data_IF_066895909016
#
_entry.id   IF_066895909016
#
_cell.length_a   1.000
_cell.length_b   1.000
_cell.length_c   1.000
_cell.angle_alpha   90.00
_cell.angle_beta   90.00
_cell.angle_gamma   90.00
#
_symmetry.space_group_name_H-M   'P 1'
#
loop_
_entity.id
_entity.type
_entity.pdbx_description
1 polymer ?
#
# COMPACT_ATOMS: atom_id res chain seq x y z
N UNK A 1 7.46 2.21 17.19
CA UNK A 1 6.29 1.05 16.95
C UNK A 1 5.74 1.57 15.14
N UNK A 2 6.31 1.36 14.17
CA UNK A 2 5.97 1.61 12.91
C UNK A 2 4.17 1.85 12.67
N UNK A 3 3.90 0.98 13.09
CA UNK A 3 2.16 0.99 13.54
C UNK A 3 1.38 2.23 13.68
N UNK A 4 1.95 2.91 14.47
CA UNK A 4 1.71 4.50 14.70
C UNK A 4 2.18 5.72 13.84
N UNK A 5 3.51 5.61 13.25
CA UNK A 5 3.76 6.19 11.98
C UNK A 5 3.00 5.58 11.14
N UNK A 6 2.02 4.53 10.72
CA UNK A 6 1.39 3.80 9.74
C UNK A 6 -0.22 4.59 10.19
N UNK A 7 -0.84 4.93 11.40
CA UNK A 7 -1.70 5.54 11.63
C UNK A 7 -1.37 6.78 11.88
N UNK A 8 -0.19 7.49 11.81
CA UNK A 8 -0.41 8.72 12.09
C UNK A 8 -0.66 9.66 9.96
N UNK A 9 0.27 8.99 9.23
CA UNK A 9 -0.03 8.38 8.40
C UNK A 9 -1.91 8.68 7.14
N UNK A 10 -2.38 7.98 8.34
CA UNK A 10 -3.78 7.66 7.71
C UNK A 10 -4.86 8.28 8.51
N UNK A 11 -4.32 9.05 9.84
CA UNK A 11 -5.37 10.28 10.49
C UNK A 11 -5.34 11.67 9.59
N UNK A 12 -3.89 11.74 8.78
CA UNK A 12 -3.71 12.83 8.30
C UNK A 12 -4.36 12.29 7.06
N UNK A 13 -4.46 11.77 6.01
CA UNK A 13 -5.32 11.40 4.71
C UNK A 13 -6.68 11.41 5.45
N UNK A 14 -7.23 10.75 6.17
CA UNK A 14 -8.54 10.88 6.83
C UNK A 14 -9.47 12.62 7.08
N UNK A 15 -8.19 13.79 7.96
CA UNK A 15 -8.35 14.93 7.74
C UNK A 15 -7.96 15.87 6.31
N UNK A 16 -7.16 15.78 5.48
CA UNK A 16 -6.99 16.06 3.84
C UNK A 16 -8.35 15.70 3.30
N UNK A 17 -9.10 14.68 3.22
CA UNK A 17 -9.92 14.06 3.60
C UNK A 17 -11.42 14.21 4.17
N UNK A 18 -11.20 15.43 4.95
CA UNK A 18 -12.68 15.76 5.88
C UNK A 18 -13.95 15.72 5.22
N UNK A 19 -14.21 15.54 3.55
CA UNK A 19 -15.76 15.46 3.01
C UNK A 19 -15.89 13.93 3.01
N UNK A 20 -14.85 13.19 3.26
CA UNK A 20 -14.80 11.31 3.03
C UNK A 20 -15.31 10.92 4.14
N UNK A 21 -16.27 10.34 3.95
CA UNK A 21 -17.06 9.30 5.60
C UNK A 21 -16.36 8.34 5.49
N UNK A 22 -15.89 7.59 6.71
CA UNK A 22 -15.19 6.23 6.95
C UNK A 22 -15.41 4.77 5.41
N UNK A 23 -16.88 4.75 4.99
CA UNK A 23 -17.10 3.91 4.33
C UNK A 23 -17.14 4.31 3.27
N UNK A 24 -16.57 5.53 2.69
CA UNK A 24 -15.99 5.53 1.24
C UNK A 24 -14.19 4.75 1.14
N UNK A 25 -13.73 5.02 2.23
CA UNK A 25 -12.06 4.50 2.20
C UNK A 25 -12.39 2.99 1.87
N UNK A 26 -13.29 2.40 1.83
CA UNK A 26 -13.63 0.75 1.59
C UNK A 26 -13.99 0.63 0.55
N UNK A 27 -15.10 2.08 -0.06
CA UNK A 27 -15.51 1.87 -1.23
C UNK A 27 -14.23 1.72 -2.32
N UNK A 28 -14.53 0.84 -3.49
CA UNK A 28 -13.41 0.98 -4.54
C UNK A 28 -14.13 1.24 -6.31
N UNK A 29 -13.66 1.58 -6.68
CA UNK A 29 -13.55 1.80 -7.94
C UNK A 29 -14.06 0.51 -8.74
N UNK A 30 -15.20 0.21 -9.43
CA UNK A 30 -15.54 -1.13 -10.00
C UNK A 30 -14.55 -1.13 -11.42
N UNK A 31 -13.61 -0.33 -11.86
CA UNK A 31 -13.20 -0.23 -13.09
C UNK A 31 -11.99 0.61 -12.86
N UNK A 32 -10.68 0.79 -11.75
CA UNK A 32 -9.74 1.64 -11.59
C UNK A 32 -8.97 2.21 -13.02
N UNK A 33 -9.03 3.66 -13.29
CA UNK A 33 -8.40 4.35 -14.27
C UNK A 33 -9.52 4.12 -15.24
N UNK A 34 -10.81 3.78 -15.49
CA UNK A 34 -11.91 3.53 -16.67
C UNK A 34 -12.71 4.41 -16.24
N UNK A 35 -13.47 5.47 -17.27
CA UNK A 35 -14.95 5.34 -17.21
C UNK A 35 -15.55 4.59 -17.26
N UNK A 36 -16.44 3.87 -16.12
CA UNK A 36 -17.35 2.70 -15.98
C UNK A 36 -18.62 2.80 -16.47
N UNK A 37 -19.25 2.23 -17.34
CA UNK A 37 -21.06 2.54 -17.78
C UNK A 37 -21.69 1.66 -16.38
N UNK A 38 -22.17 2.39 -15.61
CA UNK A 38 -23.33 1.91 -14.91
C UNK A 38 -24.34 1.76 -15.37
N UNK A 39 -25.44 0.84 -14.94
CA UNK A 39 -26.56 0.20 -15.59
C UNK A 39 -27.35 0.34 -13.68
N UNK A 40 -28.67 1.54 -14.14
CA UNK A 40 -29.27 1.39 -12.65
C UNK A 40 -30.41 1.25 -12.50
N UNK A 41 -31.08 -0.09 -11.97
CA UNK A 41 -32.13 -0.54 -11.41
C UNK A 41 -32.56 0.41 -10.70
N UNK A 42 -33.68 0.92 -11.43
CA UNK A 42 -34.83 2.26 -10.54
C UNK A 42 -35.59 1.77 -10.30
N UNK A 43 -36.01 2.00 -9.15
CA UNK A 43 -37.00 2.19 -8.26
C UNK A 43 -37.77 3.04 -7.64
N UNK A 44 -38.81 3.26 -7.38
CA UNK A 44 -39.58 4.71 -7.33
C UNK A 44 -40.72 3.61 -5.81
N UNK A 45 -40.61 4.63 -4.94
CA UNK A 45 -41.26 4.62 -3.39
C UNK A 45 -42.65 5.49 -3.68
N UNK A 46 -43.84 4.96 -3.70
CA UNK A 46 -45.06 5.76 -4.03
C UNK A 46 -46.00 5.05 -2.53
N UNK A 47 -45.93 5.86 -1.68
CA UNK A 47 -46.71 5.65 -0.35
C UNK A 47 -45.60 4.63 0.43
N UNK A 48 -45.89 3.11 0.32
CA UNK A 48 -45.68 1.84 1.28
C UNK A 48 -45.34 1.24 0.60
N UNK A 49 -45.51 1.64 -1.35
CA UNK A 49 -45.16 0.43 -2.12
C UNK A 49 -43.98 1.38 -2.59
N UNK A 50 -42.76 0.05 -2.88
CA UNK A 50 -42.02 0.23 -3.99
C UNK A 50 -41.89 -0.46 -5.38
N UNK A 51 -41.96 0.34 -6.08
CA UNK A 51 -42.11 -0.50 -7.39
C UNK A 51 -40.92 0.00 -8.67
N UNK A 52 -40.50 -0.98 -9.82
CA UNK A 52 -39.57 -0.89 -10.50
C UNK A 52 -39.70 -0.10 -11.49
N UNK A 53 -39.07 0.56 -11.72
CA UNK A 53 -39.47 2.18 -13.12
C UNK A 53 -38.78 1.49 -14.22
N UNK A 54 -37.83 0.98 -14.45
CA UNK A 54 -36.76 1.08 -15.62
C UNK A 54 -35.44 1.04 -15.01
N UNK A 55 -34.52 1.12 -16.46
CA UNK A 55 -33.26 0.96 -16.35
C UNK A 55 -32.82 2.12 -16.98
N UNK A 56 -31.80 3.08 -16.27
CA UNK A 56 -31.23 4.28 -16.50
C UNK A 56 -29.62 3.69 -16.88
N UNK A 57 -28.83 4.42 -17.37
CA UNK A 57 -27.10 4.46 -17.66
C UNK A 57 -26.53 5.91 -17.39
N UNK A 58 -25.28 5.25 -16.77
CA UNK A 58 -24.53 6.94 -16.21
C UNK A 58 -22.78 6.43 -15.89
N UNK A 59 -22.47 7.37 -16.51
CA UNK A 59 -20.92 7.17 -16.71
C UNK A 59 -20.28 7.41 -15.18
N UNK A 60 -19.26 6.24 -14.43
CA UNK A 60 -18.57 6.48 -13.37
C UNK A 60 -17.32 6.74 -13.90
N UNK A 61 -16.60 7.34 -13.08
CA UNK A 61 -15.08 7.97 -12.67
C UNK A 61 -14.53 7.80 -11.54
N UNK A 62 -12.83 8.24 -11.34
CA UNK A 62 -12.36 8.35 -10.03
C UNK A 62 -13.66 9.52 -9.16
N UNK A 63 -13.74 10.53 -9.71
CA UNK A 63 -14.53 11.42 -8.89
C UNK A 63 -16.06 11.42 -8.68
N UNK A 64 -16.75 10.30 -8.90
CA UNK A 64 -18.29 10.00 -8.55
C UNK A 64 -18.58 8.80 -8.02
N UNK A 65 -17.69 7.56 -8.11
CA UNK A 65 -17.84 5.97 -7.98
C UNK A 65 -18.06 6.19 -6.59
N UNK A 66 -17.77 6.66 -5.60
CA UNK A 66 -17.72 6.59 -3.93
C UNK A 66 -19.61 6.54 -3.82
N UNK A 67 -20.81 7.16 -5.00
CA UNK A 67 -21.89 7.79 -4.55
C UNK A 67 -22.23 6.29 -4.65
N UNK A 68 -21.64 4.97 -5.60
CA UNK A 68 -22.34 3.47 -6.44
C UNK A 68 -22.02 2.90 -4.78
N UNK A 69 -21.01 3.17 -3.89
CA UNK A 69 -21.05 2.09 -2.81
C UNK A 69 -20.29 0.93 -3.33
N UNK A 70 -19.91 0.60 -4.38
CA UNK A 70 -19.08 -0.24 -4.86
C UNK A 70 -18.07 -1.38 -3.84
N UNK A 71 -18.26 -2.54 -3.28
CA UNK A 71 -17.17 -3.15 -2.44
C UNK A 71 -17.03 -4.75 -2.76
N UNK A 72 -16.07 -4.97 -3.46
CA UNK A 72 -15.58 -6.12 -3.95
C UNK A 72 -15.76 -7.14 -2.21
N UNK A 73 -16.44 -8.27 -2.24
CA UNK A 73 -16.28 -8.88 -1.25
C UNK A 73 -15.23 -10.27 -1.67
N UNK A 74 -15.51 -11.62 -0.98
CA UNK A 74 -14.77 -12.60 -1.10
C UNK A 74 -15.49 -13.58 -2.83
N UNK A 75 -14.40 -14.37 -2.99
CA UNK A 75 -14.40 -15.28 -4.11
C UNK A 75 -15.55 -15.92 -4.58
N UNK A 76 -16.19 -16.57 -3.41
CA UNK A 76 -17.11 -17.16 -3.19
C UNK A 76 -18.74 -16.59 -2.49
N UNK A 77 -18.65 -15.21 -1.89
CA UNK A 77 -19.60 -14.78 -1.55
C UNK A 77 -20.45 -13.74 -2.53
N UNK A 78 -19.71 -13.04 -3.34
CA UNK A 78 -20.44 -11.86 -4.12
C UNK A 78 -19.53 -10.46 -3.59
N UNK A 79 -20.49 -9.63 -4.18
CA UNK A 79 -19.94 -7.73 -3.72
C UNK A 79 -20.74 -8.24 -2.69
N UNK A 80 -20.15 -7.39 -1.65
CA UNK A 80 -20.69 -6.83 -0.78
C UNK A 80 -22.16 -5.96 -0.44
N UNK A 81 -22.11 -4.95 -1.45
CA UNK A 81 -23.01 -4.01 -2.13
C UNK A 81 -24.08 -4.33 -2.94
N UNK A 82 -25.50 -3.36 -3.44
CA UNK A 82 -25.90 -3.92 -4.45
C UNK A 82 -25.34 -3.68 -6.23
N UNK A 83 -24.27 -2.93 -5.55
CA UNK A 83 -23.47 -2.79 -6.89
C UNK A 83 -22.36 -3.75 -7.36
N UNK A 84 -22.29 -4.05 -8.69
CA UNK A 84 -21.78 -5.28 -9.08
C UNK A 84 -20.96 -4.92 -10.06
N UNK A 85 -19.53 -5.54 -10.97
CA UNK A 85 -19.77 -5.82 -12.29
C UNK A 85 -19.99 -6.67 -13.12
N UNK A 86 -20.44 -5.99 -13.72
CA UNK A 86 -21.05 -7.04 -14.92
C UNK A 86 -21.16 -8.43 -15.45
N UNK A 87 -21.73 -9.39 -15.54
CA UNK A 87 -21.03 -10.46 -16.28
C UNK A 87 -22.48 -11.77 -16.10
N UNK A 88 -22.23 -12.42 -15.59
CA UNK A 88 -23.82 -13.56 -15.60
C UNK A 88 -24.56 -13.22 -14.72
N UNK A 89 -25.78 -12.72 -15.19
CA UNK A 89 -26.94 -11.59 -14.79
C UNK A 89 -27.16 -12.60 -13.64
N UNK A 90 -28.03 -13.93 -14.08
CA UNK A 90 -28.27 -14.71 -13.00
C UNK A 90 -28.13 -15.11 -12.40
N UNK A 91 -26.11 -15.51 -12.23
CA UNK A 91 -25.25 -15.49 -10.77
C UNK A 91 -25.68 -14.07 -10.04
N UNK A 92 -25.08 -12.67 -10.62
CA UNK A 92 -24.88 -11.72 -10.32
C UNK A 92 -26.73 -11.59 -9.41
N UNK A 93 -27.75 -11.33 -9.77
CA UNK A 93 -28.89 -11.61 -9.33
C UNK A 93 -29.56 -11.73 -8.39
N UNK A 94 -29.08 -13.52 -8.87
CA UNK A 94 -29.70 -14.26 -7.26
C UNK A 94 -28.30 -13.98 -6.29
N UNK A 95 -27.09 -13.47 -6.44
CA UNK A 95 -26.43 -13.14 -5.54
C UNK A 95 -27.08 -12.09 -4.46
N UNK A 96 -27.78 -10.59 -5.38
CA UNK A 96 -28.34 -9.73 -4.66
C UNK A 96 -29.39 -10.19 -3.82
N UNK A 97 -30.32 -11.02 -3.92
CA UNK A 97 -31.73 -11.63 -3.85
C UNK A 97 -31.53 -12.58 -2.14
N UNK A 98 -30.40 -13.29 -2.72
CA UNK A 98 -30.17 -14.36 -1.88
C UNK A 98 -28.96 -14.43 -0.89
N UNK A 99 -27.90 -12.97 -0.91
CA UNK A 99 -26.83 -12.85 0.38
C UNK A 99 -26.99 -11.31 0.29
N UNK A 100 -27.42 -10.36 -0.40
CA UNK A 100 -27.28 -8.74 -0.22
C UNK A 100 -27.86 -8.33 0.29
N UNK A 101 -28.85 -8.42 -0.04
CA UNK A 101 -30.03 -7.93 0.35
C UNK A 101 -30.25 -8.63 2.03
N UNK A 102 -30.38 -9.88 2.07
CA UNK A 102 -30.56 -10.62 3.40
C UNK A 102 -29.44 -9.54 4.49
N UNK A 103 -27.95 -9.48 3.83
CA UNK A 103 -26.62 -8.76 5.10
C UNK A 103 -27.20 -8.08 5.47
N UNK A 104 -27.69 -7.01 4.64
CA UNK A 104 -28.62 -5.50 4.97
C UNK A 104 -29.49 -5.23 5.10
N UNK A 105 -30.46 -6.50 5.46
CA UNK A 105 -31.83 -6.19 6.37
C UNK A 105 -31.27 -6.74 7.76
N UNK A 106 -30.80 -7.80 7.99
CA UNK A 106 -30.34 -8.05 9.52
C UNK A 106 -29.42 -7.18 10.20
N UNK A 107 -28.39 -6.14 8.85
CA UNK A 107 -27.71 -5.31 9.88
C UNK A 107 -28.61 -4.15 10.13
N UNK A 108 -29.70 -3.98 9.43
CA UNK A 108 -30.65 -2.96 9.91
C UNK A 108 -31.87 -3.11 11.03
N UNK A 109 -32.23 -4.61 11.24
CA UNK A 109 -32.64 -4.73 12.47
C UNK A 109 -32.16 -5.17 13.82
N UNK A 110 -30.83 -4.63 13.45
CA UNK A 110 -29.93 -4.35 14.99
C UNK A 110 -30.30 -3.13 15.56
N UNK A 111 -30.00 -1.96 14.34
CA UNK A 111 -30.37 -0.68 14.17
C UNK A 111 -31.74 0.12 14.26
N UNK A 112 -32.68 -0.05 13.53
CA UNK A 112 -33.81 0.63 12.98
C UNK A 112 -34.91 0.07 12.47
N UNK A 113 -35.99 -0.59 12.69
CA UNK A 113 -37.11 -1.71 12.29
C UNK A 113 -37.86 -0.80 11.08
N UNK A 114 -37.79 0.37 11.21
CA UNK A 114 -38.10 1.25 10.01
C UNK A 114 -37.26 0.98 8.94
N UNK A 115 -36.06 0.79 9.20
CA UNK A 115 -34.90 1.01 7.88
C UNK A 115 -35.17 -0.63 7.31
N UNK A 116 -35.28 -1.70 8.40
CA UNK A 116 -35.79 -2.95 7.92
C UNK A 116 -36.74 -3.53 6.74
N UNK A 117 -37.50 -2.85 7.25
CA UNK A 117 -39.29 -2.60 6.77
C UNK A 117 -38.86 -2.20 5.21
N UNK A 118 -38.00 -0.97 4.95
CA UNK A 118 -38.19 -0.39 3.73
C UNK A 118 -37.00 -1.51 2.96
N UNK A 119 -36.36 -1.67 3.42
CA UNK A 119 -35.49 -2.88 2.35
C UNK A 119 -35.72 -4.23 2.34
N UNK A 120 -36.81 -4.46 3.10
CA UNK A 120 -37.87 -5.97 2.89
C UNK A 120 -38.51 -5.69 1.67
N UNK A 121 -39.25 -4.39 1.75
CA UNK A 121 -40.11 -3.96 0.87
C UNK A 121 -39.03 -3.15 -0.71
N UNK A 122 -38.03 -3.71 -0.71
CA UNK A 122 -36.98 -3.20 -1.63
C UNK A 122 -37.01 -4.63 -2.24
N UNK A 123 -36.70 -5.41 -1.12
CA UNK A 123 -36.28 -7.02 -2.10
C UNK A 123 -37.82 -7.45 -2.34
N UNK A 124 -38.42 -7.11 -1.92
CA UNK A 124 -40.27 -8.04 -2.61
C UNK A 124 -40.38 -7.60 -3.52
N UNK A 125 -40.15 -6.05 -4.17
CA UNK A 125 -40.23 -5.82 -5.58
C UNK A 125 -39.11 -5.93 -6.57
N UNK A 126 -38.23 -6.18 -5.88
CA UNK A 126 -37.34 -6.87 -6.67
C UNK A 126 -37.37 -8.26 -7.36
N UNK A 127 -37.67 -9.17 -6.19
CA UNK A 127 -38.19 -10.32 -6.78
C UNK A 127 -39.50 -10.19 -7.40
N UNK A 128 -40.62 -9.70 -7.14
CA UNK A 128 -41.70 -9.08 -7.91
C UNK A 128 -41.29 -8.71 -9.82
N UNK A 129 -40.77 -8.32 -9.69
CA UNK A 129 -40.06 -8.13 -11.06
C UNK A 129 -39.18 -8.71 -11.73
N UNK A 130 -38.27 -9.65 -11.08
CA UNK A 130 -37.14 -10.17 -11.34
C UNK A 130 -37.03 -10.75 -13.19
N UNK A 131 -38.04 -10.96 -13.28
CA UNK A 131 -37.61 -11.53 -15.23
C UNK A 131 -37.49 -10.41 -15.85
N UNK A 132 -38.55 -9.20 -15.73
CA UNK A 132 -38.86 -8.10 -16.34
C UNK A 132 -36.97 -7.04 -16.00
N UNK A 133 -36.65 -6.74 -14.73
CA UNK A 133 -35.00 -6.97 -14.36
C UNK A 133 -34.15 -7.05 -15.37
N UNK A 134 -34.22 -8.89 -15.14
CA UNK A 134 -33.52 -9.33 -15.81
C UNK A 134 -33.21 -9.17 -17.60
N UNK A 135 -34.54 -8.91 -18.36
CA UNK A 135 -34.57 -8.71 -19.78
C UNK A 135 -34.09 -7.28 -19.83
N UNK A 136 -34.81 -6.35 -19.43
CA UNK A 136 -34.52 -4.91 -19.46
C UNK A 136 -32.67 -4.38 -19.47
N UNK A 137 -32.45 -5.03 -18.21
CA UNK A 137 -30.76 -4.91 -17.93
C UNK A 137 -29.67 -5.75 -18.78
N UNK A 138 -30.22 -6.73 -19.42
CA UNK A 138 -29.73 -7.80 -20.65
C UNK A 138 -29.99 -7.03 -22.11
N UNK A 139 -30.89 -6.53 -22.06
CA UNK A 139 -30.89 -5.28 -23.46
C UNK A 139 -29.69 -4.09 -23.11
N UNK A 140 -30.10 -3.31 -21.91
CA UNK A 140 -29.53 -2.17 -22.18
C UNK A 140 -28.00 -2.26 -21.81
N UNK A 141 -27.04 -3.87 -21.59
CA UNK A 141 -26.06 -3.74 -21.53
C UNK A 141 -25.84 -4.30 -23.21
N UNK A 142 -26.55 -5.52 -23.79
CA UNK A 142 -25.99 -5.45 -25.22
C UNK A 142 -26.60 -4.51 -26.18
N UNK A 143 -26.89 -3.28 -25.97
CA UNK A 143 -26.91 -2.13 -26.78
C UNK A 143 -25.71 -1.03 -26.44
N UNK A 144 -24.63 -1.67 -26.02
CA UNK A 144 -23.76 -0.76 -25.41
C UNK A 144 -22.36 -1.20 -26.35
N UNK A 145 -21.79 -0.29 -26.42
CA UNK A 145 -20.43 -0.51 -27.36
C UNK A 145 -19.79 -1.30 -26.86
N UNK A 146 -18.68 -1.95 -27.87
CA UNK A 146 -17.85 -2.88 -27.27
C UNK A 146 -16.92 -2.31 -25.81
N UNK A 147 -16.25 -1.41 -25.83
CA UNK A 147 -15.49 -0.34 -25.11
C UNK A 147 -16.16 -0.85 -23.96
N UNK A 148 -17.43 -0.06 -23.51
CA UNK A 148 -18.47 0.18 -22.73
C UNK A 148 -18.60 -1.14 -22.11
N UNK A 149 -19.15 -2.14 -22.70
CA UNK A 149 -19.70 -3.33 -22.45
C UNK A 149 -18.39 -4.12 -21.31
N UNK A 150 -17.08 -4.34 -22.01
CA UNK A 150 -15.80 -4.12 -21.11
C UNK A 150 -15.58 -3.18 -19.65
N UNK A 151 -16.36 -2.64 -19.62
CA UNK A 151 -16.36 -1.95 -18.26
C UNK A 151 -17.88 -1.75 -17.56
N UNK A 152 -18.59 -2.26 -17.90
CA UNK A 152 -19.95 -1.92 -17.38
C UNK A 152 -20.32 -2.81 -16.04
N UNK A 153 -21.06 -1.84 -15.73
CA UNK A 153 -21.20 -2.57 -14.16
C UNK A 153 -22.85 -2.33 -13.82
N UNK A 154 -23.42 -3.20 -12.67
CA UNK A 154 -25.09 -2.76 -12.18
C UNK A 154 -24.96 -2.23 -11.01
N UNK A 155 -26.46 -1.93 -10.68
CA UNK A 155 -26.51 -1.18 -9.35
C UNK A 155 -27.94 -0.94 -8.97
N UNK A 156 -28.62 -0.71 -7.88
CA UNK A 156 -29.76 -0.32 -7.30
C UNK A 156 -30.09 1.37 -7.12
N UNK A 157 -30.73 1.81 -7.36
CA UNK A 157 -31.32 3.43 -6.40
C UNK A 157 -32.86 3.18 -6.87
N UNK A 158 -33.36 4.12 -5.70
CA UNK A 158 -34.48 4.50 -5.36
C UNK A 158 -34.75 6.21 -5.63
N UNK A 159 -36.15 6.33 -6.53
CA UNK A 159 -36.96 7.65 -5.71
C UNK A 159 -37.59 7.19 -4.84
N UNK A 160 -37.15 8.32 -3.74
CA UNK A 160 -38.63 8.68 -2.62
C UNK A 160 -38.83 9.98 -2.62
N UNK A 161 -39.78 10.63 -2.86
CA UNK A 161 -40.57 11.58 -2.66
C UNK A 161 -39.44 12.51 -3.96
N UNK A 162 -39.99 12.37 -4.91
CA UNK A 162 -38.93 12.64 -6.03
C UNK A 162 -37.36 13.06 -6.16
N UNK A 163 -37.21 12.70 -4.88
CA UNK A 163 -35.24 12.48 -4.92
C UNK A 163 -34.85 11.12 -5.27
N UNK A 164 -33.78 10.88 -6.16
CA UNK A 164 -33.31 9.86 -6.66
C UNK A 164 -32.42 9.94 -5.20
N UNK A 165 -32.47 8.61 -4.95
CA UNK A 165 -31.51 8.19 -3.48
C UNK A 165 -30.37 7.02 -4.33
N UNK A 166 -29.34 6.98 -4.45
CA UNK A 166 -27.89 6.43 -4.19
C UNK A 166 -27.59 5.35 -3.19
N UNK A 167 -27.08 4.18 -3.36
CA UNK A 167 -26.83 3.08 -2.20
C UNK A 167 -25.68 3.82 -0.99
N UNK A 168 -24.80 5.23 -1.16
CA UNK A 168 -23.88 5.80 -0.22
C UNK A 168 -24.77 6.51 -0.07
N UNK A 169 -26.19 7.40 0.16
CA UNK A 169 -27.18 7.72 0.95
C UNK A 169 -27.72 6.86 2.10
N UNK A 170 -28.04 5.91 2.00
CA UNK A 170 -28.37 4.97 3.04
C UNK A 170 -27.40 4.59 4.27
N UNK A 171 -27.50 5.48 5.33
CA UNK A 171 -26.61 5.07 6.44
C UNK A 171 -25.99 3.49 6.79
N UNK A 172 -26.74 2.68 6.39
CA UNK A 172 -26.82 1.52 6.96
C UNK A 172 -25.76 0.05 6.08
N UNK A 173 -25.97 1.14 4.25
CA UNK A 173 -25.22 0.46 3.26
C UNK A 173 -23.62 1.26 3.92
N UNK A 174 -23.70 2.22 4.18
CA UNK A 174 -22.26 3.17 4.41
C UNK A 174 -21.60 1.91 6.38
N UNK A 175 -22.34 1.83 6.76
CA UNK A 175 -22.28 1.02 7.87
C UNK A 175 -21.65 -0.54 7.73
N UNK A 176 -22.42 -0.87 6.65
CA UNK A 176 -22.08 -2.29 6.05
C UNK A 176 -20.50 -2.24 5.72
N UNK A 177 -20.26 -0.96 4.63
CA UNK A 177 -19.38 -1.33 3.98
C UNK A 177 -17.82 -0.89 5.17
N UNK A 178 -18.00 -0.70 5.92
CA UNK A 178 -17.08 0.11 7.31
C UNK A 178 -16.80 -1.32 8.09
N UNK A 179 -17.97 -1.66 8.27
CA UNK A 179 -17.83 -3.08 8.87
C UNK A 179 -17.34 -4.15 8.25
N UNK A 180 -17.78 -4.43 6.93
CA UNK A 180 -16.93 -5.44 5.52
C UNK A 180 -15.01 -4.58 5.42
N UNK A 181 -15.23 -3.67 5.74
CA UNK A 181 -13.36 -3.19 5.61
C UNK A 181 -12.58 -3.19 6.56
N UNK A 182 -13.16 -3.54 8.08
CA UNK A 182 -12.27 -4.02 9.41
C UNK A 182 -12.84 -5.52 9.89
N UNK A 183 -13.65 -5.83 9.21
CA UNK A 183 -14.02 -7.63 9.63
C UNK A 183 -12.78 -8.46 10.24
N UNK A 184 -11.77 -8.10 8.85
CA UNK A 184 -10.66 -8.94 8.72
C UNK A 184 -9.88 -8.83 10.20
N UNK A 185 -10.04 -7.65 11.20
CA UNK A 185 -9.22 -7.58 11.87
C UNK A 185 -9.51 -7.85 13.19
N UNK A 186 -10.59 -8.73 13.26
CA UNK A 186 -10.96 -9.42 14.14
C UNK A 186 -12.04 -10.56 14.06
N UNK A 187 -12.49 -10.63 12.95
CA UNK A 187 -12.82 -12.14 12.26
C UNK A 187 -11.74 -12.57 11.07
N UNK A 188 -11.14 -13.98 11.14
CA UNK A 188 -9.91 -14.45 10.56
C UNK A 188 -9.56 -15.72 11.40
N UNK A 189 -9.33 -16.92 10.03
CA UNK A 189 -9.21 -18.14 10.38
C UNK A 189 -10.27 -18.93 11.05
N UNK A 190 -11.56 -18.48 10.91
CA UNK A 190 -13.13 -18.72 11.54
C UNK A 190 -12.93 -18.74 12.63
N UNK A 191 -12.15 -17.65 13.62
CA UNK A 191 -11.56 -17.40 15.01
C UNK A 191 -12.01 -15.89 15.19
N UNK A 192 -13.16 -15.66 16.25
CA UNK A 192 -12.86 -14.24 16.58
C UNK A 192 -12.27 -13.90 17.90
N UNK A 193 -11.19 -13.02 17.52
CA UNK A 193 -10.32 -12.40 18.86
C UNK A 193 -10.73 -10.92 19.23
N UNK A 194 -11.74 -10.86 19.89
CA UNK A 194 -12.00 -9.23 20.58
C UNK A 194 -12.04 -9.68 21.88
N UNK A 195 -11.96 -8.44 22.75
CA UNK A 195 -11.87 -7.91 24.12
C UNK A 195 -12.78 -6.85 24.74
N UNK A 196 -13.46 -6.92 25.59
CA UNK A 196 -14.18 -5.50 25.81
C UNK A 196 -13.55 -4.32 27.04
N UNK A 197 -13.19 -3.46 27.05
CA UNK A 197 -13.10 -2.40 28.07
C UNK A 197 -11.46 -3.23 28.31
N UNK A 198 -10.76 -2.98 27.10
CA UNK A 198 -9.30 -2.87 27.01
C UNK A 198 -8.65 -1.16 26.46
N UNK A 199 -7.12 -1.67 27.04
CA UNK A 199 -6.19 -0.83 26.42
C UNK A 199 -6.01 -0.85 24.93
N UNK A 200 -6.17 0.09 23.68
CA UNK A 200 -5.60 0.09 22.84
C UNK A 200 -4.08 0.18 22.85
N UNK A 201 -3.70 -0.26 22.03
CA UNK A 201 -1.95 -0.12 21.79
C UNK A 201 -1.70 0.30 20.94
N UNK A 202 -2.31 0.98 19.93
CA UNK A 202 -1.92 2.61 19.47
C UNK A 202 -2.56 3.84 19.70
N UNK A 203 -3.67 4.09 20.11
CA UNK A 203 -3.94 4.91 21.12
C UNK A 203 -4.00 5.56 22.30
N UNK A 204 -3.30 4.30 23.04
CA UNK A 204 -3.03 3.72 24.31
C UNK A 204 -4.59 4.14 25.57
N UNK A 205 -5.41 4.57 24.77
CA UNK A 205 -6.98 4.73 25.58
C UNK A 205 -7.46 3.17 26.03
N UNK A 206 -8.15 3.48 26.97
CA UNK A 206 -8.85 2.34 27.14
C UNK A 206 -10.65 2.59 26.43
N UNK A 207 -11.10 1.47 25.56
CA UNK A 207 -11.56 1.09 24.42
C UNK A 207 -13.14 0.59 24.58
N UNK A 208 -14.06 0.45 24.88
CA UNK A 208 -15.38 -0.44 24.51
C UNK A 208 -14.73 -1.85 23.79
N UNK A 209 -14.20 -1.67 22.76
CA UNK A 209 -13.87 -3.17 22.13
C UNK A 209 -12.17 -2.97 21.43
N UNK A 210 -11.55 -3.95 21.51
CA UNK A 210 -10.27 -3.91 20.81
C UNK A 210 -10.22 -5.46 20.07
N UNK A 211 -9.63 -5.43 18.90
CA UNK A 211 -9.58 -6.55 17.91
C UNK A 211 -7.95 -7.32 17.93
N UNK A 212 -7.75 -8.13 17.74
CA UNK A 212 -6.86 -9.24 17.74
C UNK A 212 -6.13 -9.13 16.40
N UNK A 213 -6.80 -8.79 15.48
CA UNK A 213 -6.15 -9.53 13.94
C UNK A 213 -5.69 -7.69 13.39
N UNK A 214 -5.86 -6.66 13.90
CA UNK A 214 -5.91 -5.60 13.43
C UNK A 214 -4.48 -5.13 12.82
N UNK A 215 -3.19 -5.93 12.02
CA UNK A 215 -2.05 -5.90 11.97
C UNK A 215 -2.22 -5.28 10.22
N UNK A 216 -1.78 -3.86 10.03
CA UNK A 216 -1.88 -3.13 8.68
C UNK A 216 -1.55 -4.35 7.21
N UNK A 217 -0.41 -4.84 7.80
CA UNK A 217 0.62 -5.64 6.70
C UNK A 217 0.44 -7.09 7.20
N UNK A 218 0.43 -8.40 6.62
CA UNK A 218 0.58 -9.50 6.91
C UNK A 218 1.91 -9.99 7.26
N UNK A 219 2.26 -9.37 7.93
CA UNK A 219 3.83 -9.70 8.94
C UNK A 219 3.62 -10.40 9.93
N UNK A 220 2.15 -10.13 10.55
CA UNK A 220 2.09 -10.73 12.26
C UNK A 220 0.91 -11.82 11.51
N UNK A 221 1.11 -13.36 11.56
CA UNK A 221 0.33 -13.77 11.32
C UNK A 221 0.23 -14.95 12.92
N UNK A 222 -0.90 -15.45 12.86
CA UNK A 222 -1.22 -16.54 14.51
C UNK A 222 -1.89 -17.91 13.57
N UNK A 223 -1.18 -18.15 12.27
CA UNK A 223 -1.45 -19.13 11.64
C UNK A 223 -1.00 -20.77 12.13
N UNK A 224 0.31 -20.13 13.26
CA UNK A 224 1.26 -20.83 13.80
C UNK A 224 0.66 -20.90 15.40
N UNK A 225 0.91 -22.18 15.67
CA UNK A 225 0.67 -22.81 17.37
C UNK A 225 1.67 -22.45 18.22
N UNK A 226 2.62 -20.93 18.14
CA UNK A 226 3.75 -20.87 18.87
C UNK A 226 3.69 -19.03 18.77
N UNK A 227 2.87 -18.22 17.83
CA UNK A 227 2.65 -16.81 17.72
C UNK A 227 1.71 -16.20 18.63
N UNK A 228 0.98 -17.06 19.36
CA UNK A 228 -0.06 -16.36 20.10
C UNK A 228 -0.24 -16.59 21.61
N UNK A 229 -0.43 -15.43 22.10
CA UNK A 229 -0.05 -15.05 24.08
C UNK A 229 -1.65 -15.86 24.07
N UNK A 230 -1.80 -16.55 25.79
CA UNK A 230 -2.74 -16.99 26.45
C UNK A 230 -2.76 -18.46 25.82
N UNK A 231 -1.67 -19.42 25.86
CA UNK A 231 -1.51 -20.82 25.48
C UNK A 231 -1.95 -21.24 23.78
N UNK A 232 -1.25 -20.23 23.43
CA UNK A 232 -1.35 -20.44 22.11
C UNK A 232 -2.97 -20.43 21.23
N UNK A 233 -3.77 -19.78 22.04
CA UNK A 233 -4.81 -19.91 21.36
C UNK A 233 -5.20 -18.54 20.44
N UNK A 234 -5.70 -18.60 19.32
CA UNK A 234 -5.97 -17.53 18.24
C UNK A 234 -6.84 -16.71 18.71
N UNK A 235 -7.88 -17.11 19.55
CA UNK A 235 -9.06 -16.36 20.21
C UNK A 235 -8.75 -15.38 20.66
N UNK A 236 -7.23 -15.68 21.66
CA UNK A 236 -6.61 -14.72 22.73
C UNK A 236 -5.70 -13.71 21.72
N UNK A 237 -5.39 -13.62 20.47
CA UNK A 237 -4.42 -13.01 19.87
C UNK A 237 -4.57 -11.15 19.97
N UNK A 238 -6.08 -11.17 20.61
CA UNK A 238 -6.11 -9.46 21.40
C UNK A 238 -5.19 -8.82 22.14
N UNK A 239 -4.55 -9.86 23.06
CA UNK A 239 -3.86 -9.98 24.26
C UNK A 239 -2.45 -9.10 23.94
N UNK A 240 -1.89 -10.15 22.36
CA UNK A 240 -0.76 -9.46 21.84
C UNK A 240 -1.01 -8.46 20.88
N UNK A 241 -2.30 -7.65 20.43
CA UNK A 241 -2.29 -7.03 19.50
C UNK A 241 -3.35 -6.35 19.74
N UNK A 242 -3.93 -5.35 20.71
CA UNK A 242 -5.23 -5.56 21.09
C UNK A 242 -5.51 -3.65 20.29
N UNK A 243 -6.42 -3.62 19.07
CA UNK A 243 -6.68 -2.74 18.87
C UNK A 243 -7.92 -2.33 18.39
N UNK A 244 -8.02 -0.73 19.03
CA UNK A 244 -9.41 -0.83 18.47
C UNK A 244 -9.83 0.11 17.40
N UNK A 245 -11.54 -0.39 16.96
CA UNK A 245 -11.65 0.26 15.65
C UNK A 245 -11.13 1.31 15.12
N UNK A 246 -11.23 2.63 15.77
CA UNK A 246 -10.67 3.88 14.70
C UNK A 246 -9.05 3.84 14.43
N UNK A 247 -8.81 2.80 15.63
CA UNK A 247 -7.04 3.00 15.03
C UNK A 247 -6.67 1.85 13.83
N UNK A 248 -7.91 0.77 13.88
CA UNK A 248 -7.96 -0.69 12.79
C UNK A 248 -8.03 0.47 11.35
N UNK A 249 -9.07 0.87 11.53
CA UNK A 249 -9.26 2.43 10.25
C UNK A 249 -8.68 3.03 10.02
N UNK A 250 -7.97 3.67 10.70
CA UNK A 250 -6.66 4.57 10.73
C UNK A 250 -5.00 3.83 9.79
N UNK A 251 -5.29 2.86 10.19
CA UNK A 251 -4.04 2.13 10.11
C UNK A 251 -4.41 1.68 8.28
N UNK A 252 -5.77 0.88 8.37
CA UNK A 252 -5.68 0.61 7.22
C UNK A 252 -5.50 1.28 5.94
N UNK A 253 -5.99 2.98 6.12
CA UNK A 253 -5.86 4.10 5.77
C UNK A 253 -4.18 4.52 5.51
N UNK A 254 -3.43 4.51 5.83
CA UNK A 254 -1.76 4.67 5.93
C UNK A 254 -1.52 3.44 5.44
N UNK A 255 -1.58 2.18 5.42
CA UNK A 255 -1.53 1.12 4.49
C UNK A 255 -1.74 1.28 3.49
N UNK A 256 -2.66 1.62 2.80
CA UNK A 256 -3.35 2.06 1.36
C UNK A 256 -2.70 3.07 0.84
N UNK A 257 -2.39 4.65 1.43
CA UNK A 257 -1.07 5.09 1.01
C UNK A 257 0.16 4.79 1.02
N UNK A 258 0.58 4.18 1.95
CA UNK A 258 1.94 3.69 1.73
C UNK A 258 2.16 2.38 0.58
N UNK A 259 1.52 2.13 0.57
CA UNK A 259 1.61 1.06 -0.73
C UNK A 259 1.32 1.66 -1.73
N UNK A 260 0.76 2.57 -2.27
CA UNK A 260 0.11 3.42 -3.54
C UNK A 260 1.31 4.29 -4.03
N UNK A 261 1.65 4.59 -2.97
CA UNK A 261 2.68 5.77 -3.13
C UNK A 261 3.85 6.16 -2.54
N UNK A 262 4.20 5.22 -1.44
CA UNK A 262 5.78 5.25 -0.88
C UNK A 262 6.39 3.57 -0.77
N UNK A 263 5.96 3.09 -1.47
CA UNK A 263 6.38 1.93 -2.06
C UNK A 263 7.61 2.22 -3.09
N UNK A 264 8.78 1.71 -2.53
CA UNK A 264 9.99 2.86 -3.75
C UNK A 264 11.18 1.08 -3.64
N UNK A 265 12.04 1.64 -4.53
CA UNK A 265 13.19 0.45 -4.93
C UNK A 265 14.49 0.90 -4.42
N UNK A 266 15.16 0.38 -4.28
CA UNK A 266 16.40 0.29 -3.67
C UNK A 266 17.59 -0.68 -3.87
N UNK A 267 18.30 -0.49 -5.48
CA UNK A 267 19.50 -1.15 -6.32
C UNK A 267 18.59 -2.62 -6.28
N UNK A 268 17.42 -2.92 -7.05
CA UNK A 268 16.27 -4.05 -7.03
C UNK A 268 15.79 -4.85 -5.65
N UNK A 269 16.01 -3.78 -4.69
CA UNK A 269 15.40 -4.66 -3.48
C UNK A 269 14.12 -3.79 -2.81
N UNK A 270 13.09 -3.83 -2.86
CA UNK A 270 11.59 -3.38 -2.74
C UNK A 270 11.37 -3.17 -1.10
N UNK A 271 10.92 -1.75 -0.89
CA UNK A 271 11.09 -1.53 0.50
C UNK A 271 9.55 -0.02 0.84
N UNK A 272 8.95 -0.09 1.70
CA UNK A 272 8.66 1.12 2.42
C UNK A 272 9.02 2.39 2.41
N UNK A 273 8.98 3.13 2.23
CA UNK A 273 9.48 4.77 2.73
C UNK A 273 8.22 5.47 3.59
N UNK A 274 8.21 5.01 4.95
CA UNK A 274 7.54 5.42 5.83
C UNK A 274 7.65 6.83 6.69
N UNK A 275 7.45 7.91 6.51
CA UNK A 275 7.71 9.00 7.48
C UNK A 275 7.11 9.11 8.86
N UNK A 276 7.95 9.45 9.59
CA UNK A 276 7.43 9.61 10.91
C UNK A 276 7.67 11.46 11.47
N UNK A 277 6.95 12.09 11.76
CA UNK A 277 7.12 13.47 12.61
C UNK A 277 8.06 13.43 13.98
N UNK A 278 9.37 13.94 14.03
CA UNK A 278 9.66 13.69 15.18
C UNK A 278 8.91 14.16 16.49
N UNK A 279 8.37 15.57 16.35
CA UNK A 279 7.18 15.41 17.46
C UNK A 279 5.86 15.13 17.44
N UNK A 280 5.42 14.61 18.21
CA UNK A 280 4.50 13.42 18.49
C UNK A 280 3.16 14.61 18.23
N UNK A 281 2.29 14.10 17.45
CA UNK A 281 1.07 14.86 16.84
C UNK A 281 1.28 16.20 15.98
N UNK A 282 2.49 16.37 15.34
CA UNK A 282 3.02 17.31 14.58
C UNK A 282 2.63 16.87 13.11
N UNK A 283 1.39 16.89 12.53
CA UNK A 283 0.91 16.51 11.09
C UNK A 283 1.59 17.23 9.86
N UNK A 284 1.96 18.63 10.58
CA UNK A 284 2.70 19.90 9.56
C UNK A 284 3.71 19.20 9.05
N UNK A 285 4.69 18.65 9.53
CA UNK A 285 6.00 18.19 9.31
C UNK A 285 5.99 16.54 8.63
N UNK A 286 4.72 15.92 9.20
CA UNK A 286 4.29 15.04 8.43
C UNK A 286 4.36 15.21 7.20
N UNK A 287 2.87 16.18 6.62
CA UNK A 287 2.58 16.76 5.27
C UNK A 287 3.24 17.26 4.60
N UNK A 288 4.65 17.41 5.06
CA UNK A 288 5.58 18.21 4.32
C UNK A 288 6.73 17.24 3.80
N UNK A 289 6.84 16.45 4.77
CA UNK A 289 7.33 14.75 4.18
C UNK A 289 6.29 14.32 3.01
N UNK A 290 5.47 13.88 3.14
CA UNK A 290 4.53 13.55 2.05
C UNK A 290 4.47 14.22 1.05
N UNK A 291 4.32 15.33 0.77
CA UNK A 291 4.56 16.32 -0.01
C UNK A 291 5.79 16.36 -0.64
N UNK A 292 6.80 16.46 0.26
CA UNK A 292 8.30 16.05 -0.43
C UNK A 292 8.46 15.03 -1.56
N UNK A 293 7.92 13.94 -1.06
CA UNK A 293 7.70 12.54 -2.07
C UNK A 293 7.10 12.58 -3.29
N UNK A 294 5.67 13.21 -2.98
CA UNK A 294 4.91 13.25 -4.39
C UNK A 294 6.07 14.58 -5.37
N UNK A 295 6.41 14.94 -5.17
CA UNK A 295 7.51 16.18 -6.05
C UNK A 295 8.57 15.41 -6.03
N UNK A 296 9.22 14.97 -5.53
CA UNK A 296 10.65 13.87 -5.89
C UNK A 296 9.85 12.83 -7.34
N UNK A 297 8.28 11.65 -6.69
CA UNK A 297 8.05 11.51 -7.77
C UNK A 297 7.79 11.94 -8.94
N UNK A 298 7.08 13.60 -8.87
CA UNK A 298 6.96 13.74 -10.42
C UNK A 298 8.22 14.33 -10.82
N UNK A 299 9.56 14.86 -10.24
CA UNK A 299 10.72 14.54 -10.97
C UNK A 299 11.27 13.74 -11.32
N UNK A 300 10.93 12.27 -10.96
CA UNK A 300 11.52 11.22 -11.30
C UNK A 300 11.18 10.92 -12.57
N UNK A 301 9.64 10.78 -12.79
CA UNK A 301 8.73 10.61 -14.07
C UNK A 301 8.95 11.09 -14.96
N UNK A 302 9.32 12.27 -14.76
CA UNK A 302 9.52 13.33 -15.74
C UNK A 302 10.84 14.01 -15.95
N UNK A 303 11.96 13.42 -15.49
CA UNK A 303 13.62 13.28 -15.85
C UNK A 303 14.14 12.78 -17.45
N UNK A 304 14.37 12.82 -17.95
CA UNK A 304 15.92 12.62 -18.57
C UNK A 304 17.01 11.53 -18.54
N UNK A 305 17.68 12.09 -17.27
CA UNK A 305 18.43 11.97 -16.69
C UNK A 305 19.06 10.80 -16.38
N UNK A 306 20.36 10.80 -16.35
CA UNK A 306 21.45 9.73 -16.03
C UNK A 306 21.75 8.81 -14.97
N UNK A 307 21.30 9.96 -14.02
CA UNK A 307 21.57 9.13 -12.28
C UNK A 307 20.36 8.33 -12.29
N UNK A 308 20.99 6.91 -11.57
CA UNK A 308 19.71 6.52 -11.33
C UNK A 308 19.11 6.34 -9.83
N UNK A 309 17.55 6.55 -10.51
CA UNK A 309 16.50 6.71 -9.94
C UNK A 309 16.37 6.69 -8.32
N UNK A 310 17.58 5.72 -7.48
CA UNK A 310 17.49 5.34 -6.57
C UNK A 310 18.84 6.40 -5.55
N UNK A 311 19.06 6.87 -6.30
CA UNK A 311 20.14 7.82 -5.64
C UNK A 311 19.96 9.00 -5.84
N UNK A 312 19.19 9.36 -6.92
CA UNK A 312 18.61 10.98 -6.66
C UNK A 312 17.31 11.06 -5.43
N UNK A 313 16.53 10.26 -5.70
CA UNK A 313 15.28 10.03 -4.36
C UNK A 313 16.03 10.60 -3.22
N UNK A 314 17.30 9.42 -2.94
CA UNK A 314 18.44 9.35 -1.44
C UNK A 314 18.89 11.13 -1.51
N UNK A 315 19.76 11.15 -2.09
CA UNK A 315 19.84 12.62 -2.16
C UNK A 315 18.85 13.90 -2.23
N UNK A 316 17.83 13.46 -2.98
CA UNK A 316 16.40 14.46 -2.59
C UNK A 316 16.05 14.43 -1.03
N UNK A 317 15.97 13.80 -0.57
CA UNK A 317 16.20 13.52 0.58
C UNK A 317 17.09 14.29 1.67
N UNK A 318 17.74 14.13 1.33
CA UNK A 318 19.40 14.93 2.23
C UNK A 318 19.59 16.18 2.06
N UNK A 319 18.71 16.32 0.90
CA UNK A 319 18.66 18.04 0.59
C UNK A 319 17.77 18.83 1.83
N UNK A 320 16.89 18.22 2.29
CA UNK A 320 15.92 18.52 2.82
C UNK A 320 16.15 19.37 4.39
N UNK A 321 16.43 20.46 4.50
CA UNK A 321 17.34 21.31 5.64
C UNK A 321 16.83 21.62 7.23
N UNK A 322 15.95 20.50 7.27
CA UNK A 322 15.63 20.26 8.95
C UNK A 322 15.32 18.95 8.87
N UNK A 323 15.69 17.91 10.31
CA UNK A 323 15.17 17.11 10.59
C UNK A 323 13.73 16.93 11.42
N UNK A 324 12.80 17.70 10.24
CA UNK A 324 11.66 17.79 11.57
C UNK A 324 10.49 16.14 11.02
N UNK A 325 11.15 15.34 10.19
CA UNK A 325 10.91 14.24 10.49
C UNK A 325 12.20 13.33 10.16
N UNK A 326 11.60 11.66 10.30
CA UNK A 326 12.55 10.37 10.49
C UNK A 326 11.47 9.50 9.18
N UNK A 327 12.76 8.75 8.81
CA UNK A 327 12.01 7.61 7.61
C UNK A 327 12.50 6.46 8.39
N UNK A 328 11.72 5.31 8.19
CA UNK A 328 11.53 4.35 8.40
C UNK A 328 11.30 3.52 7.14
N UNK A 329 12.47 2.64 6.80
CA UNK A 329 12.50 2.17 5.73
C UNK A 329 12.42 0.39 6.32
N UNK A 330 11.54 -0.05 5.63
CA UNK A 330 10.78 -1.20 5.58
C UNK A 330 10.78 -1.82 4.50
N UNK A 331 12.01 -2.82 4.66
CA UNK A 331 12.77 -3.60 3.16
C UNK A 331 11.88 -5.32 2.90
N UNK A 332 11.08 -5.77 2.36
CA UNK A 332 10.60 -6.86 1.93
C UNK A 332 10.76 -7.26 0.58
N UNK A 333 10.02 -8.48 0.85
CA UNK A 333 9.75 -9.47 -0.03
C UNK A 333 8.51 -10.07 -0.37
N UNK A 334 7.33 -9.82 -1.18
CA UNK A 334 6.05 -9.65 -1.51
C UNK A 334 6.03 -11.28 -1.95
N UNK A 335 5.00 -12.33 -1.44
CA UNK A 335 4.76 -13.63 -2.48
C UNK A 335 3.63 -12.87 -3.54
N UNK A 336 3.61 -12.83 -4.75
CA UNK A 336 2.57 -12.43 -5.82
C UNK A 336 1.26 -13.27 -5.20
N UNK A 337 1.31 -14.88 -5.05
CA UNK A 337 0.06 -15.65 -4.97
C UNK A 337 -0.57 -15.11 -3.92
N UNK A 338 0.13 -14.78 -2.77
CA UNK A 338 -0.40 -14.61 -1.24
C UNK A 338 -0.50 -13.47 -0.61
N UNK A 339 0.20 -12.36 -1.18
CA UNK A 339 0.80 -11.20 -0.55
C UNK A 339 0.93 -11.22 0.77
N UNK A 340 1.51 -12.07 1.34
CA UNK A 340 2.02 -12.27 2.13
C UNK A 340 4.00 -11.32 2.41
N UNK A 341 4.08 -10.75 3.33
CA UNK A 341 5.19 -10.07 3.32
C UNK A 341 6.16 -10.31 4.07
N UNK A 342 7.71 -10.77 3.30
CA UNK A 342 8.53 -11.31 4.32
C UNK A 342 9.43 -9.95 5.01
N UNK A 343 9.42 -9.43 5.80
CA UNK A 343 10.49 -8.46 6.15
C UNK A 343 11.94 -8.66 5.73
N UNK A 344 13.10 -8.19 4.95
CA UNK A 344 14.54 -8.86 4.90
C UNK A 344 15.07 -7.53 6.13
N UNK A 345 14.83 -6.41 6.12
CA UNK A 345 15.40 -5.54 6.95
C UNK A 345 14.71 -4.22 7.28
N UNK A 346 15.08 -3.79 8.58
CA UNK A 346 14.37 -2.35 8.89
C UNK A 346 15.38 -1.83 9.12
N UNK A 347 15.11 -0.38 9.03
CA UNK A 347 15.91 0.96 9.06
C UNK A 347 15.06 1.71 9.76
N UNK A 348 14.92 1.82 11.66
CA UNK A 348 14.34 2.78 11.86
C UNK A 348 14.89 4.42 12.83
N UNK A 349 13.77 5.10 12.36
CA UNK A 349 13.81 6.64 12.83
C UNK A 349 15.41 7.37 11.52
N UNK A 350 15.48 6.86 10.91
CA UNK A 350 16.67 7.79 9.67
C UNK A 350 16.81 9.02 9.61
N UNK A 351 17.23 9.60 10.08
CA UNK A 351 16.99 11.43 9.57
C UNK A 351 17.62 11.64 8.50
N UNK A 352 16.92 12.68 7.43
CA UNK A 352 17.44 13.59 6.47
C UNK A 352 18.84 13.85 6.55
N UNK A 353 19.08 14.23 7.76
CA UNK A 353 20.92 14.22 7.86
C UNK A 353 21.78 13.26 7.27
N UNK A 354 21.04 12.21 7.78
CA UNK A 354 21.80 10.85 7.28
C UNK A 354 21.91 10.72 5.62
N UNK A 355 20.80 10.74 4.91
CA UNK A 355 20.93 10.63 3.77
C UNK A 355 22.04 11.87 3.13
N UNK A 356 21.81 12.75 3.70
CA UNK A 356 22.61 13.77 3.24
C UNK A 356 24.49 13.51 3.37
N UNK A 357 24.71 12.69 4.54
CA UNK A 357 25.80 12.48 4.81
C UNK A 357 26.49 11.51 3.41
N UNK A 358 25.43 10.65 3.98
CA UNK A 358 25.58 9.26 3.00
C UNK A 358 25.70 9.56 1.37
N UNK A 359 24.86 10.39 0.76
CA UNK A 359 24.60 10.30 -0.28
C UNK A 359 24.70 11.66 -1.07
N UNK A 360 25.11 13.05 -0.22
CA UNK A 360 25.78 13.97 -0.54
C UNK A 360 27.14 14.26 -0.48
N UNK A 361 26.80 14.52 1.17
CA UNK A 361 28.77 15.04 1.66
C UNK A 361 29.75 14.19 0.98
N UNK A 362 29.75 13.08 1.48
CA UNK A 362 30.34 12.04 1.12
C UNK A 362 30.64 11.41 -0.32
N UNK A 363 30.14 11.10 -0.49
CA UNK A 363 29.85 11.32 -2.72
C UNK A 363 30.74 12.73 -2.90
N UNK A 364 30.43 13.46 -2.40
CA UNK A 364 30.78 14.66 -2.92
C UNK A 364 31.84 15.17 -3.21
N UNK A 365 32.60 14.76 -1.87
CA UNK A 365 34.21 14.27 -1.51
C UNK A 365 35.12 13.59 -2.75
N UNK A 366 34.48 12.24 -2.58
CA UNK A 366 35.28 10.96 -2.96
C UNK A 366 35.27 11.25 -4.84
N UNK A 367 34.21 11.84 -4.95
CA UNK A 367 33.86 12.55 -6.76
C UNK A 367 35.16 13.13 -7.23
N UNK A 368 35.48 13.88 -6.12
CA UNK A 368 36.80 15.04 -6.55
C UNK A 368 37.94 14.27 -6.79
N UNK A 369 37.80 13.23 -6.26
CA UNK A 369 39.44 12.70 -6.29
C UNK A 369 40.38 12.34 -7.52
N UNK A 370 41.24 13.28 -7.64
CA UNK A 370 42.05 12.78 -9.18
C UNK A 370 42.13 11.42 -9.46
N UNK A 371 41.69 10.40 -8.84
CA UNK A 371 42.29 9.08 -8.71
C UNK A 371 41.00 8.41 -9.66
N UNK A 372 39.97 8.82 -9.57
CA UNK A 372 38.44 8.52 -10.21
C UNK A 372 38.26 9.81 -11.43
N UNK A 373 39.19 10.27 -11.89
CA UNK A 373 38.88 11.01 -13.36
C UNK A 373 39.33 10.37 -14.83
N UNK A 374 38.69 10.09 -15.52
CA UNK A 374 38.84 9.59 -17.04
C UNK A 374 39.02 8.33 -16.82
N UNK A 375 38.24 7.53 -16.17
CA UNK A 375 38.62 6.18 -15.89
C UNK A 375 37.51 5.23 -16.74
N UNK A 376 36.52 5.53 -16.28
CA UNK A 376 35.07 4.66 -16.81
C UNK A 376 34.87 5.23 -18.42
N UNK A 377 34.51 4.15 -19.29
CA UNK A 377 34.72 4.24 -20.89
C UNK A 377 32.41 4.49 -21.23
N UNK A 378 32.42 5.56 -21.35
CA UNK A 378 30.33 5.79 -21.34
C UNK A 378 30.77 5.38 -23.37
N UNK A 379 30.20 3.88 -23.64
CA UNK A 379 29.83 3.08 -24.83
C UNK A 379 29.23 3.74 -25.88
N UNK A 380 27.72 5.04 -24.67
CA UNK A 380 27.10 5.88 -26.38
C UNK A 380 27.60 6.88 -25.92
N UNK A 381 29.02 7.41 -25.36
CA UNK A 381 29.33 8.88 -25.64
C UNK A 381 30.80 8.72 -26.32
N UNK A 382 31.18 7.60 -26.85
CA UNK A 382 32.25 7.23 -26.81
C UNK A 382 33.69 7.97 -25.88
N UNK A 383 33.59 8.45 -25.29
CA UNK A 383 34.45 9.09 -24.20
C UNK A 383 34.25 8.30 -22.64
N UNK A 384 35.55 8.88 -22.39
CA UNK A 384 35.63 8.64 -21.04
C UNK A 384 35.19 9.94 -20.34
N UNK A 385 34.76 8.95 -18.98
CA UNK A 385 34.22 9.78 -18.04
C UNK A 385 34.50 9.47 -16.63
N UNK A 386 34.64 10.38 -15.63
CA UNK A 386 34.99 10.04 -14.09
C UNK A 386 34.28 9.01 -13.80
N UNK A 387 34.78 7.91 -12.98
CA UNK A 387 34.01 7.14 -11.78
C UNK A 387 33.64 7.55 -10.43
N UNK A 388 31.95 7.50 -10.98
CA UNK A 388 31.77 8.38 -9.45
C UNK A 388 30.74 7.42 -8.82
N UNK A 389 31.00 7.64 -7.19
CA UNK A 389 30.24 6.68 -6.52
C UNK A 389 29.02 6.93 -6.92
N UNK A 390 28.36 5.10 -6.29
CA UNK A 390 26.86 5.38 -6.73
C UNK A 390 26.54 4.12 -5.19
N UNK A 391 25.77 4.39 -4.49
CA UNK A 391 25.42 2.95 -3.56
C UNK A 391 25.11 2.17 -4.34
N UNK A 392 24.78 1.70 -5.53
CA UNK A 392 24.67 0.73 -6.33
C UNK A 392 26.45 -0.35 -6.58
N UNK A 393 27.17 0.41 -6.40
CA UNK A 393 28.58 0.04 -6.04
C UNK A 393 28.74 -1.41 -4.53
N UNK A 394 28.16 -1.03 -3.44
CA UNK A 394 27.47 -2.46 -2.76
C UNK A 394 26.79 -3.57 -3.25
N UNK A 395 25.75 -3.34 -4.25
CA UNK A 395 25.44 -4.36 -4.79
C UNK A 395 26.40 -4.97 -5.85
N UNK A 396 27.16 -4.43 -5.99
CA UNK A 396 28.63 -5.23 -6.79
C UNK A 396 29.42 -5.94 -6.08
N UNK A 397 29.65 -5.67 -4.63
CA UNK A 397 30.96 -6.81 -4.35
C UNK A 397 29.99 -7.01 -3.29
N UNK A 398 28.70 -6.54 -2.17
CA UNK A 398 27.93 -7.69 -1.06
C UNK A 398 26.16 -8.08 -1.70
N UNK A 399 26.53 -8.36 -2.89
CA UNK A 399 24.85 -8.37 -3.92
C UNK A 399 24.76 -10.27 -2.73
N UNK A 400 25.29 -10.93 -2.25
CA UNK A 400 24.71 -11.88 -1.33
C UNK A 400 24.14 -11.75 0.29
N UNK A 401 24.83 -10.71 0.91
CA UNK A 401 24.87 -9.41 1.85
C UNK A 401 24.59 -8.02 1.71
N UNK A 402 23.69 -7.48 0.79
CA UNK A 402 23.47 -6.14 0.75
C UNK A 402 22.48 -5.70 1.62
N UNK A 403 21.80 -6.60 2.02
CA UNK A 403 20.92 -5.91 3.43
C UNK A 403 21.84 -6.10 4.83
N UNK A 404 22.72 -6.76 4.88
CA UNK A 404 23.93 -6.32 5.81
C UNK A 404 24.65 -5.20 6.16
N UNK A 405 25.51 -5.20 4.80
CA UNK A 405 26.12 -3.83 4.31
C UNK A 405 24.86 -2.80 4.78
N UNK A 406 24.34 -2.38 4.06
CA UNK A 406 23.23 -1.90 4.05
C UNK A 406 23.10 -1.09 5.30
N UNK A 407 22.58 -1.89 6.19
CA UNK A 407 22.35 -1.80 7.15
C UNK A 407 23.82 -1.15 8.42
N UNK A 408 24.65 -1.86 7.82
CA UNK A 408 25.86 -1.58 9.19
C UNK A 408 25.89 0.06 8.30
N UNK A 409 25.89 0.49 6.87
CA UNK A 409 26.15 1.94 7.11
C UNK A 409 25.43 3.07 7.19
N UNK A 410 23.69 2.60 7.17
CA UNK A 410 23.05 3.03 7.78
C UNK A 410 23.07 3.73 9.09
N UNK A 411 23.67 2.66 10.08
CA UNK A 411 23.55 2.35 11.54
C UNK A 411 24.93 2.96 12.02
N UNK A 412 26.04 3.43 10.72
CA UNK A 412 27.29 3.35 11.17
C UNK A 412 28.04 2.91 12.40
N UNK A 413 27.80 1.46 11.48
CA UNK A 413 28.52 -0.11 12.54
C UNK A 413 29.77 -0.33 11.40
N UNK A 414 31.07 -0.11 12.33
CA UNK A 414 32.28 -0.75 11.52
C UNK A 414 32.29 -2.10 10.94
N UNK A 415 32.75 -1.79 9.96
CA UNK A 415 33.51 -3.64 9.17
C UNK A 415 34.39 -3.78 8.58
N UNK A 416 34.99 -4.85 8.75
CA UNK A 416 36.45 -5.25 9.41
C UNK A 416 37.16 -4.99 8.22
N UNK A 417 38.41 -4.51 7.92
CA UNK A 417 38.90 -4.61 6.88
C UNK A 417 39.28 -5.67 5.96
N UNK A 418 39.04 -7.08 6.96
CA UNK A 418 39.32 -8.43 6.61
C UNK A 418 37.97 -8.52 5.54
N UNK A 419 36.98 -8.19 6.53
CA UNK A 419 35.80 -8.42 5.68
C UNK A 419 35.15 -7.85 4.48
N UNK A 420 36.04 -6.61 4.18
CA UNK A 420 36.02 -5.79 3.09
C UNK A 420 37.13 -5.97 1.97
N UNK A 421 38.12 -6.59 1.81
CA UNK A 421 39.00 -6.89 1.12
C UNK A 421 38.61 -8.68 0.45
N UNK A 422 37.98 -9.45 1.74
CA UNK A 422 37.49 -10.88 1.00
C UNK A 422 36.59 -10.33 0.38
N UNK A 423 35.37 -9.66 0.23
CA UNK A 423 34.37 -9.24 -0.49
C UNK A 423 34.99 -8.77 -1.99
N UNK A 424 35.64 -7.71 -1.93
CA UNK A 424 36.68 -7.02 -3.02
C UNK A 424 37.09 -8.27 -4.21
N UNK A 425 38.24 -9.32 -3.30
CA UNK A 425 38.76 -10.81 -4.14
C UNK A 425 38.23 -11.66 -4.30
N UNK A 426 36.93 -11.96 -3.14
CA UNK A 426 35.51 -12.38 -4.27
C UNK A 426 35.27 -12.27 -5.63
N UNK A 427 34.84 -11.26 -5.98
CA UNK A 427 34.28 -10.60 -7.57
C UNK A 427 35.65 -10.16 -8.42
N UNK A 428 36.93 -9.71 -7.68
CA UNK A 428 37.91 -9.81 -8.97
C UNK A 428 38.59 -11.20 -9.02
N UNK A 429 38.73 -12.34 -8.76
CA UNK A 429 38.86 -13.48 -8.97
C UNK A 429 37.53 -14.30 -9.50
N UNK A 430 36.63 -13.70 -9.17
CA UNK A 430 35.01 -14.42 -10.31
C UNK A 430 35.59 -14.10 -11.91
N UNK A 431 35.88 -12.60 -12.05
CA UNK A 431 36.14 -11.80 -13.10
C UNK A 431 37.28 -12.55 -13.60
N UNK A 432 38.29 -12.25 -13.16
CA UNK A 432 39.53 -13.06 -13.68
C UNK A 432 39.34 -14.34 -14.22
N UNK A 433 38.11 -15.22 -13.88
CA UNK A 433 38.45 -16.48 -14.10
C UNK A 433 37.00 -16.33 -15.70
N UNK A 434 36.05 -15.53 -15.33
CA UNK A 434 35.71 -15.30 -16.45
C UNK A 434 36.08 -15.12 -17.52
N UNK A 435 37.21 -14.39 -17.49
CA UNK A 435 37.93 -13.66 -18.92
C UNK A 435 38.84 -15.17 -18.96
N UNK A 436 39.50 -15.77 -18.24
CA UNK A 436 40.49 -16.76 -18.60
C UNK A 436 39.32 -17.75 -19.72
N UNK A 437 38.37 -17.85 -19.09
CA UNK A 437 37.15 -19.13 -19.63
C UNK A 437 36.56 -18.41 -20.92
N UNK A 438 36.18 -16.86 -21.57
CA UNK A 438 35.84 -16.48 -21.83
C UNK A 438 34.17 -16.17 -22.22
N UNK A 439 33.69 -16.33 -20.82
CA UNK A 439 32.52 -16.27 -20.51
C UNK A 439 31.83 -15.21 -19.79
N UNK A 440 30.48 -14.50 -20.57
CA UNK A 440 30.02 -13.62 -20.07
C UNK A 440 30.41 -12.55 -20.46
N UNK A 441 30.07 -11.60 -19.27
CA UNK A 441 30.40 -10.23 -19.40
C UNK A 441 31.90 -10.25 -18.49
N UNK A 442 33.10 -9.60 -18.68
CA UNK A 442 34.11 -8.88 -18.11
C UNK A 442 34.31 -7.88 -17.89
N UNK A 443 34.04 -7.09 -16.83
CA UNK A 443 34.65 -5.95 -16.60
C UNK A 443 36.27 -5.68 -16.54
N UNK A 444 37.01 -4.77 -16.97
CA UNK A 444 38.59 -4.44 -17.01
C UNK A 444 38.93 -4.02 -15.98
N UNK A 445 40.28 -4.91 -15.68
CA UNK A 445 40.71 -4.98 -14.05
C UNK A 445 40.75 -3.85 -13.41
N UNK A 446 41.47 -3.06 -14.30
CA UNK A 446 41.81 -1.13 -13.85
C UNK A 446 40.66 -0.72 -13.25
N UNK A 447 39.27 -1.26 -14.04
CA UNK A 447 38.12 -0.45 -13.54
C UNK A 447 37.41 -1.25 -12.39
N UNK A 448 37.87 -2.20 -12.25
CA UNK A 448 37.02 -3.18 -11.47
C UNK A 448 37.95 -2.70 -9.64
N UNK A 449 39.46 -2.65 -10.03
CA UNK A 449 40.13 -2.18 -8.90
C UNK A 449 40.19 -0.70 -8.36
N UNK A 450 39.85 0.29 -9.58
CA UNK A 450 39.14 1.56 -9.21
C UNK A 450 38.34 2.19 -8.18
N UNK A 451 37.07 0.91 -8.45
CA UNK A 451 35.82 0.62 -8.02
C UNK A 451 36.33 0.35 -6.69
N UNK A 452 36.74 -0.56 -6.51
CA UNK A 452 37.27 -1.28 -5.18
C UNK A 452 37.92 -0.07 -3.72
N UNK A 453 38.69 0.18 -4.68
CA UNK A 453 39.06 1.82 -3.92
C UNK A 453 38.53 2.70 -3.52
N UNK A 454 37.44 3.10 -4.72
CA UNK A 454 36.38 4.20 -4.49
C UNK A 454 35.54 3.71 -3.26
N UNK A 455 35.01 2.45 -3.21
CA UNK A 455 34.03 2.12 -2.20
C UNK A 455 35.05 1.69 -1.03
N UNK A 456 35.95 1.91 -0.73
CA UNK A 456 37.44 1.87 0.47
C UNK A 456 37.46 3.13 0.79
N UNK A 457 37.40 4.19 -0.21
CA UNK A 457 38.07 5.66 0.64
C UNK A 457 36.28 5.78 0.75
N UNK A 458 35.03 5.56 0.32
CA UNK A 458 33.98 6.36 0.25
C UNK A 458 33.71 5.23 2.30
N UNK A 459 34.05 4.88 2.34
CA UNK A 459 33.43 4.00 3.68
C UNK A 459 34.64 4.34 4.83
N UNK A 460 36.25 4.77 4.65
CA UNK A 460 36.90 4.70 5.09
C UNK A 460 36.81 6.83 5.39
N UNK A 461 36.08 7.83 4.83
CA UNK A 461 35.36 8.94 5.07
C UNK A 461 34.62 9.01 5.78
N UNK A 462 33.47 7.75 5.82
CA UNK A 462 32.11 7.71 6.91
C UNK A 462 33.01 6.92 8.27
N UNK A 463 34.60 6.90 8.27
CA UNK A 463 35.33 6.90 9.41
C UNK A 463 34.28 4.67 9.50
N UNK A 464 33.87 4.10 8.70
CA UNK A 464 33.21 2.62 8.67
C UNK A 464 34.22 1.45 8.80
N UNK A 465 35.75 1.82 8.40
CA UNK A 465 36.92 0.68 8.56
C UNK A 465 37.22 0.28 9.83
N UNK A 466 37.19 -0.71 10.54
CA UNK A 466 38.29 -1.01 11.67
C UNK A 466 39.27 -1.62 10.77
N UNK A 467 40.35 -1.27 10.71
CA UNK A 467 41.78 -1.47 10.94
C UNK A 467 42.36 -2.85 11.62
N UNK A 468 42.31 -3.25 11.13
CA UNK A 468 43.14 -4.85 12.36
C UNK A 468 44.55 -4.27 12.33
N UNK A 469 45.33 -3.23 13.37
CA UNK A 469 46.19 -3.11 13.99
C UNK A 469 47.33 -4.60 14.08
#
# INVERSE_FOLDING_TARGET
>A
MQDRSITDIGKLEFERNSNLKPYELFTQEPYPNKVCKMLLIEFQKKGERIHFKGIDVQNVNEKNYSKYAYRKGSARGGDITFTTKFGDLDKKLNTLVNTQFPNLIELSETEDADNATFFKGWQHSFIDNYDQIKSELQNTYDNQEKQDKLNSAFTLTIDVDGQRRLLSDFKIVQRLISKNGIEGNYNKYGVVSKAENKICSICHQQKPEVYGFGSPFKYSTVDKTGTVSGFFNQKNNWINYPICETCAIEMELGKNYITKYLTKYFFGKSYFLIPKAVMPNDTESLDNALGLFNEIDYQIKNSESITSNEDFLMEKIGQTNNNLFTLNLLFFEENPTTKAIKIKMMLEEIPPSRFRKLFIEIPKIINNNPLFKDLDYHYKKKQKQDLKFSFRLFKQFFEDSFYEITYKIFMGRKISEKELHERFMKVIRANYIKRANNEGFVEKGDLLIAKCFLLQNYLAELNLIKYEN
#
